data_IF_570919646939
#
_entry.id   IF_570919646939
#
_cell.length_a   1.000
_cell.length_b   1.000
_cell.length_c   1.000
_cell.angle_alpha   90.00
_cell.angle_beta   90.00
_cell.angle_gamma   90.00
#
_symmetry.space_group_name_H-M   'P 1'
#
loop_
_entity.id
_entity.type
_entity.pdbx_description
1 polymer ?
2 water ?
#
# COMPACT_ATOMS: atom_id res chain seq x y z
N UNK A 2 -18.53 -8.17 11.91
CA UNK A 2 -17.18 -8.78 12.01
C UNK A 2 -16.27 -8.83 10.78
N UNK A 3 -16.81 -8.63 9.59
CA UNK A 3 -15.99 -8.68 8.38
C UNK A 3 -15.51 -7.30 7.93
N UNK A 4 -15.18 -7.23 6.64
CA UNK A 4 -14.76 -6.00 5.98
C UNK A 4 -15.80 -5.88 4.86
N UNK A 5 -16.38 -4.70 4.64
CA UNK A 5 -17.36 -4.58 3.58
C UNK A 5 -16.98 -3.54 2.54
N UNK A 6 -15.73 -3.11 2.59
CA UNK A 6 -15.25 -2.10 1.66
C UNK A 6 -13.80 -2.35 1.34
N UNK A 7 -13.39 -1.92 0.15
CA UNK A 7 -12.01 -2.01 -0.29
C UNK A 7 -11.70 -0.69 -0.97
N UNK A 8 -10.58 -0.07 -0.62
CA UNK A 8 -10.20 1.17 -1.25
C UNK A 8 -8.83 0.95 -1.87
N UNK A 9 -8.67 1.23 -3.15
CA UNK A 9 -7.38 1.01 -3.77
C UNK A 9 -6.62 2.32 -3.89
N UNK A 10 -5.49 2.39 -3.20
CA UNK A 10 -4.68 3.59 -3.18
C UNK A 10 -3.47 3.43 -4.08
N UNK A 11 -3.25 4.40 -4.95
CA UNK A 11 -2.13 4.36 -5.86
C UNK A 11 -1.04 5.26 -5.33
N UNK A 12 0.15 4.72 -5.11
CA UNK A 12 1.23 5.56 -4.63
C UNK A 12 2.30 5.64 -5.71
N UNK A 14 6.13 6.74 -6.54
CA UNK A 14 7.41 7.06 -5.89
C UNK A 14 8.00 8.37 -6.43
N UNK A 15 8.87 9.00 -5.64
CA UNK A 15 9.49 10.27 -6.03
C UNK A 15 10.30 10.19 -7.33
N UNK A 16 11.01 9.08 -7.52
CA UNK A 16 11.79 8.90 -8.74
C UNK A 16 12.10 7.43 -9.03
N UNK A 17 12.51 7.14 -10.28
CA UNK A 17 12.85 5.81 -10.81
C UNK A 17 13.81 4.99 -9.94
N UNK A 18 14.73 5.68 -9.27
CA UNK A 18 15.76 5.04 -8.47
C UNK A 18 15.31 4.49 -7.12
N UNK A 19 14.07 4.77 -6.74
CA UNK A 19 13.53 4.32 -5.45
C UNK A 19 13.47 2.81 -5.28
N UNK A 20 13.97 2.31 -4.14
CA UNK A 20 13.94 0.87 -3.87
C UNK A 20 12.48 0.51 -3.59
N UNK A 21 11.89 -0.30 -4.45
CA UNK A 21 10.49 -0.69 -4.33
C UNK A 21 10.17 -1.60 -3.16
N UNK A 22 10.92 -2.69 -3.01
CA UNK A 22 10.66 -3.60 -1.91
C UNK A 22 10.57 -2.84 -0.58
N UNK A 23 11.55 -1.97 -0.34
CA UNK A 23 11.57 -1.21 0.89
C UNK A 23 10.34 -0.33 1.03
N UNK A 24 9.93 0.30 -0.06
CA UNK A 24 8.75 1.15 -0.04
C UNK A 24 7.52 0.38 0.41
N UNK A 25 7.24 -0.74 -0.23
CA UNK A 25 6.07 -1.54 0.13
C UNK A 25 6.14 -1.88 1.61
N UNK A 26 7.27 -2.44 2.04
CA UNK A 26 7.46 -2.81 3.44
C UNK A 26 7.18 -1.68 4.40
N UNK A 27 7.57 -0.47 4.01
CA UNK A 27 7.34 0.69 4.85
C UNK A 27 5.86 1.05 4.82
N UNK A 28 5.27 1.03 3.64
CA UNK A 28 3.86 1.36 3.48
C UNK A 28 2.95 0.36 4.18
N UNK A 29 3.30 -0.92 4.10
CA UNK A 29 2.49 -1.93 4.75
C UNK A 29 2.39 -1.75 6.27
N UNK A 30 3.40 -1.17 6.90
CA UNK A 30 3.32 -1.01 8.33
C UNK A 30 2.78 0.34 8.76
N UNK A 31 2.58 1.21 7.79
CA UNK A 31 2.03 2.53 8.07
C UNK A 31 0.50 2.37 8.00
N UNK A 32 0.05 1.21 7.52
CA UNK A 32 -1.39 0.96 7.43
C UNK A 32 -1.94 0.78 8.84
N UNK A 33 -2.84 1.69 9.26
CA UNK A 33 -3.44 1.65 10.58
C UNK A 33 -4.02 0.29 10.96
N UNK A 34 -3.99 0.05 12.27
CA UNK A 34 -4.44 -1.16 12.91
C UNK A 34 -5.77 -1.78 12.48
N UNK A 35 -6.80 -0.97 12.35
CA UNK A 35 -8.12 -1.48 11.98
C UNK A 35 -8.33 -1.78 10.50
N UNK A 36 -7.38 -1.38 9.66
CA UNK A 36 -7.52 -1.67 8.24
C UNK A 36 -6.86 -3.02 7.95
N UNK A 37 -7.17 -3.57 6.78
CA UNK A 37 -6.59 -4.83 6.39
C UNK A 37 -5.97 -4.70 5.02
N UNK A 38 -5.09 -5.63 4.70
CA UNK A 38 -4.41 -5.61 3.42
C UNK A 38 -4.94 -6.79 2.60
N UNK A 39 -5.24 -6.53 1.34
CA UNK A 39 -5.77 -7.59 0.48
C UNK A 39 -4.82 -7.90 -0.69
N UNK A 40 -4.11 -6.88 -1.16
CA UNK A 40 -3.26 -7.07 -2.31
C UNK A 40 -2.37 -5.88 -2.56
N UNK A 41 -1.17 -6.16 -3.07
CA UNK A 41 -0.23 -5.11 -3.42
C UNK A 41 0.18 -5.39 -4.86
N UNK A 42 -0.01 -4.39 -5.70
CA UNK A 42 0.30 -4.55 -7.11
C UNK A 42 1.27 -3.50 -7.60
N UNK A 43 2.11 -3.87 -8.56
CA UNK A 43 3.08 -2.94 -9.13
C UNK A 43 2.73 -2.68 -10.58
N UNK A 44 2.59 -1.42 -10.95
CA UNK A 44 2.29 -1.09 -12.33
C UNK A 44 3.39 -0.16 -12.89
N UNK A 45 4.53 -0.74 -13.32
CA UNK A 45 5.66 0.03 -13.87
C UNK A 45 5.26 0.83 -15.09
N UNK A 46 5.92 1.97 -15.30
CA UNK A 46 5.60 2.78 -16.45
C UNK A 46 6.82 3.02 -17.33
N UNK A 47 6.56 3.42 -18.56
CA UNK A 47 7.60 3.64 -19.56
C UNK A 47 8.80 4.48 -19.15
N UNK A 48 8.59 5.45 -18.27
CA UNK A 48 9.69 6.32 -17.90
C UNK A 48 10.70 5.84 -16.86
N UNK A 49 10.49 4.64 -16.31
CA UNK A 49 11.42 4.14 -15.32
C UNK A 49 10.82 4.00 -13.95
N UNK A 50 9.67 4.66 -13.73
CA UNK A 50 9.02 4.56 -12.43
C UNK A 50 8.05 3.38 -12.37
N UNK A 51 7.65 3.04 -11.15
CA UNK A 51 6.69 1.99 -10.97
C UNK A 51 5.74 2.36 -9.83
N UNK A 52 4.49 2.55 -10.20
CA UNK A 52 3.42 2.90 -9.28
C UNK A 52 3.09 1.68 -8.45
N UNK A 53 2.62 1.91 -7.23
CA UNK A 53 2.24 0.82 -6.34
C UNK A 53 0.76 0.96 -6.03
N UNK A 54 0.04 -0.16 -6.08
CA UNK A 54 -1.38 -0.16 -5.81
C UNK A 54 -1.72 -1.01 -4.61
N UNK A 55 -2.29 -0.37 -3.59
CA UNK A 55 -2.68 -1.05 -2.36
C UNK A 55 -4.19 -1.22 -2.27
N UNK A 56 -4.63 -2.44 -2.01
CA UNK A 56 -6.06 -2.69 -1.88
C UNK A 56 -6.27 -2.80 -0.39
N UNK A 57 -6.66 -1.68 0.22
CA UNK A 57 -6.86 -1.61 1.65
C UNK A 57 -8.30 -1.96 2.04
N UNK A 58 -8.43 -2.80 3.06
CA UNK A 58 -9.73 -3.25 3.56
C UNK A 58 -10.22 -2.42 4.73
N UNK A 59 -11.52 -2.15 4.77
CA UNK A 59 -12.11 -1.36 5.83
C UNK A 59 -13.61 -1.57 5.93
N UNK A 60 -14.30 -0.66 6.61
CA UNK A 60 -15.75 -0.78 6.76
C UNK A 60 -16.43 0.54 6.47
N UNK A 61 -17.71 0.44 6.14
CA UNK A 61 -18.49 1.62 5.83
C UNK A 61 -19.15 2.13 7.11
N UNK A 62 -18.33 2.61 8.03
CA UNK A 62 -18.81 3.13 9.31
C UNK A 62 -17.79 4.14 9.80
N UNK A 63 -18.25 5.15 10.53
CA UNK A 63 -17.34 6.19 11.04
C UNK A 63 -16.10 5.53 11.65
N UNK A 64 -14.96 6.19 11.48
CA UNK A 64 -13.73 5.65 12.02
C UNK A 64 -12.80 5.19 10.91
N UNK A 65 -13.38 4.86 9.75
CA UNK A 65 -12.62 4.42 8.59
C UNK A 65 -12.57 5.50 7.53
N UNK A 66 -11.37 5.83 7.07
CA UNK A 66 -11.21 6.85 6.04
C UNK A 66 -10.02 6.49 5.15
N UNK A 67 -10.30 6.04 3.93
CA UNK A 67 -9.23 5.65 3.03
C UNK A 67 -8.34 6.83 2.66
N UNK A 68 -8.86 8.05 2.71
CA UNK A 68 -8.02 9.20 2.41
C UNK A 68 -7.02 9.31 3.57
N UNK A 69 -7.43 8.85 4.74
CA UNK A 69 -6.58 8.90 5.92
C UNK A 69 -5.30 8.08 5.70
N UNK A 70 -5.43 6.82 5.28
CA UNK A 70 -4.25 6.00 5.06
C UNK A 70 -3.45 6.51 3.86
N UNK A 71 -4.13 7.07 2.86
CA UNK A 71 -3.39 7.60 1.73
C UNK A 71 -2.44 8.67 2.27
N UNK A 72 -2.94 9.49 3.20
CA UNK A 72 -2.14 10.56 3.82
C UNK A 72 -0.99 9.99 4.63
N UNK A 73 -1.27 8.95 5.40
CA UNK A 73 -0.22 8.33 6.18
C UNK A 73 0.84 7.79 5.21
N UNK A 74 0.39 7.32 4.03
CA UNK A 74 1.29 6.82 3.00
C UNK A 74 2.18 7.95 2.50
N UNK A 75 1.61 9.15 2.35
CA UNK A 75 2.38 10.29 1.86
C UNK A 75 3.45 10.80 2.83
N UNK A 76 3.43 10.32 4.06
CA UNK A 76 4.42 10.76 5.03
C UNK A 76 5.68 9.91 4.86
N UNK A 77 5.52 8.73 4.27
CA UNK A 77 6.66 7.84 4.06
C UNK A 77 7.62 8.48 3.06
N UNK A 78 8.90 8.18 3.21
CA UNK A 78 9.93 8.75 2.34
C UNK A 78 10.04 8.05 0.98
N UNK A 79 10.17 8.88 -0.06
CA UNK A 79 10.29 8.46 -1.45
C UNK A 79 8.93 8.35 -2.12
N UNK A 80 7.89 8.72 -1.38
CA UNK A 80 6.54 8.70 -1.87
C UNK A 80 6.22 10.08 -2.43
N UNK A 81 5.99 10.14 -3.74
CA UNK A 81 5.66 11.39 -4.38
C UNK A 81 4.20 11.75 -4.12
N UNK A 82 3.34 10.74 -4.05
CA UNK A 82 1.91 10.98 -3.80
C UNK A 82 1.13 9.71 -3.60
N UNK A 83 0.05 9.82 -2.83
CA UNK A 83 -0.83 8.68 -2.59
C UNK A 83 -2.28 9.16 -2.75
N UNK A 84 -3.00 8.53 -3.67
CA UNK A 84 -4.39 8.88 -3.91
C UNK A 84 -5.29 7.66 -3.84
N UNK A 85 -6.56 7.89 -3.53
CA UNK A 85 -7.55 6.83 -3.48
C UNK A 85 -8.25 6.80 -4.84
N UNK A 86 -7.93 5.80 -5.65
CA UNK A 86 -8.54 5.70 -6.98
C UNK A 86 -10.03 5.37 -6.94
N UNK A 87 -10.41 4.34 -6.21
CA UNK A 87 -11.82 3.96 -6.08
C UNK A 87 -12.04 3.21 -4.79
N UNK A 88 -13.32 3.12 -4.43
CA UNK A 88 -13.75 2.41 -3.23
C UNK A 88 -14.87 1.50 -3.66
N UNK A 89 -14.90 0.28 -3.13
CA UNK A 89 -15.96 -0.62 -3.51
C UNK A 89 -16.44 -1.48 -2.38
N UNK A 90 -17.69 -1.90 -2.48
CA UNK A 90 -18.27 -2.78 -1.49
C UNK A 90 -17.73 -4.19 -1.76
N UNK A 91 -17.64 -5.00 -0.71
CA UNK A 91 -17.15 -6.35 -0.85
C UNK A 91 -17.88 -7.27 0.11
N UNK B 2 11.27 23.59 -34.75
CA UNK B 2 10.01 23.90 -34.09
C UNK B 2 9.30 22.63 -33.62
N UNK B 3 10.07 21.57 -33.44
CA UNK B 3 9.50 20.31 -32.97
C UNK B 3 9.48 20.27 -31.45
N UNK B 4 8.82 19.25 -30.91
CA UNK B 4 8.68 19.06 -29.47
C UNK B 4 9.89 18.34 -28.89
N UNK B 5 10.21 18.65 -27.64
CA UNK B 5 11.32 18.00 -26.97
C UNK B 5 10.87 17.64 -25.54
N UNK B 6 9.57 17.63 -25.34
CA UNK B 6 9.01 17.27 -24.05
C UNK B 6 7.69 16.52 -24.20
N UNK B 7 7.54 15.47 -23.40
CA UNK B 7 6.33 14.67 -23.39
C UNK B 7 5.89 14.66 -21.93
N UNK B 8 4.71 15.21 -21.66
CA UNK B 8 4.21 15.26 -20.31
C UNK B 8 2.95 14.43 -20.21
N UNK B 9 2.94 13.49 -19.28
CA UNK B 9 1.77 12.66 -19.11
C UNK B 9 0.84 13.29 -18.10
N UNK B 10 -0.36 13.63 -18.55
CA UNK B 10 -1.36 14.24 -17.68
C UNK B 10 -2.43 13.18 -17.44
N UNK B 11 -2.51 12.73 -16.19
CA UNK B 11 -3.47 11.71 -15.78
C UNK B 11 -4.78 12.37 -15.38
N UNK B 12 -5.87 12.04 -16.07
CA UNK B 12 -7.15 12.63 -15.76
C UNK B 12 -8.14 11.59 -15.20
N UNK B 14 -11.86 10.43 -14.17
CA UNK B 14 -13.27 10.67 -14.45
C UNK B 14 -13.99 11.04 -13.16
N UNK B 15 -15.15 11.68 -13.26
CA UNK B 15 -15.91 12.05 -12.08
C UNK B 15 -16.74 10.87 -11.57
N UNK B 16 -17.17 10.03 -12.51
CA UNK B 16 -17.98 8.87 -12.20
C UNK B 16 -17.71 7.77 -13.22
N UNK B 17 -17.86 6.50 -12.84
CA UNK B 17 -17.62 5.36 -13.73
C UNK B 17 -18.47 5.35 -15.00
N UNK B 18 -19.75 5.66 -14.84
CA UNK B 18 -20.70 5.68 -15.96
C UNK B 18 -20.31 6.63 -17.09
N UNK B 19 -19.73 7.78 -16.73
CA UNK B 19 -19.32 8.78 -17.71
C UNK B 19 -18.83 8.19 -19.03
N UNK B 20 -19.19 8.83 -20.13
CA UNK B 20 -18.77 8.36 -21.46
C UNK B 20 -17.35 8.83 -21.72
N UNK B 21 -16.42 7.88 -21.81
CA UNK B 21 -15.02 8.20 -22.03
C UNK B 21 -14.70 8.75 -23.41
N UNK B 22 -15.08 8.01 -24.45
CA UNK B 22 -14.82 8.44 -25.83
C UNK B 22 -15.24 9.88 -25.99
N UNK B 23 -16.29 10.25 -25.27
CA UNK B 23 -16.83 11.60 -25.31
C UNK B 23 -16.01 12.53 -24.44
N UNK B 24 -15.58 12.03 -23.28
CA UNK B 24 -14.80 12.83 -22.35
C UNK B 24 -13.46 13.19 -22.96
N UNK B 25 -12.69 12.20 -23.40
CA UNK B 25 -11.39 12.51 -23.97
C UNK B 25 -11.51 13.35 -25.22
N UNK B 26 -12.64 13.22 -25.91
CA UNK B 26 -12.89 13.99 -27.13
C UNK B 26 -12.96 15.47 -26.77
N UNK B 27 -13.55 15.76 -25.63
CA UNK B 27 -13.67 17.14 -25.15
C UNK B 27 -12.27 17.65 -24.85
N UNK B 28 -11.60 16.96 -23.93
CA UNK B 28 -10.25 17.31 -23.51
C UNK B 28 -9.30 17.45 -24.70
N UNK B 29 -9.41 16.49 -25.61
CA UNK B 29 -8.58 16.46 -26.82
C UNK B 29 -8.70 17.75 -27.65
N UNK B 30 -9.76 18.51 -27.41
CA UNK B 30 -10.00 19.77 -28.12
C UNK B 30 -9.64 20.97 -27.25
N UNK B 31 -9.17 20.71 -26.03
CA UNK B 31 -8.80 21.77 -25.10
C UNK B 31 -7.29 22.02 -24.93
N UNK B 32 -6.46 21.28 -25.66
CA UNK B 32 -5.03 21.49 -25.59
C UNK B 32 -4.71 22.67 -26.52
N UNK B 33 -4.08 23.73 -26.01
CA UNK B 33 -3.68 24.97 -26.71
C UNK B 33 -2.98 24.87 -28.06
N UNK B 34 -3.19 23.79 -28.78
CA UNK B 34 -2.59 23.53 -30.09
C UNK B 34 -1.14 24.03 -30.23
N UNK B 35 -0.58 24.47 -29.12
CA UNK B 35 0.81 24.92 -29.06
C UNK B 35 1.49 23.60 -28.72
N UNK B 36 0.69 22.73 -28.08
CA UNK B 36 1.11 21.40 -27.67
C UNK B 36 0.62 20.33 -28.63
N UNK B 37 1.37 19.25 -28.73
CA UNK B 37 0.97 18.15 -29.61
C UNK B 37 0.38 17.05 -28.76
N UNK B 38 0.09 15.90 -29.34
CA UNK B 38 -0.48 14.81 -28.57
C UNK B 38 -0.07 13.47 -29.14
N UNK B 39 0.90 12.82 -28.50
CA UNK B 39 1.38 11.52 -28.96
C UNK B 39 0.27 10.48 -28.91
N UNK B 40 -0.46 10.44 -27.80
CA UNK B 40 -1.55 9.49 -27.66
C UNK B 40 -2.28 9.60 -26.32
N UNK B 41 -3.42 8.92 -26.24
CA UNK B 41 -4.23 8.90 -25.03
C UNK B 41 -4.52 7.47 -24.63
N UNK B 42 -4.07 7.06 -23.46
CA UNK B 42 -4.32 5.69 -23.02
C UNK B 42 -5.14 5.64 -21.74
N UNK B 43 -5.82 4.52 -21.55
CA UNK B 43 -6.65 4.34 -20.36
C UNK B 43 -6.04 3.25 -19.51
N UNK B 44 -5.49 3.61 -18.36
CA UNK B 44 -4.92 2.57 -17.52
C UNK B 44 -6.01 2.15 -16.56
N UNK B 45 -6.23 0.84 -16.45
CA UNK B 45 -7.27 0.35 -15.55
C UNK B 45 -6.93 0.62 -14.12
N UNK B 46 -7.95 0.93 -13.35
CA UNK B 46 -7.78 1.19 -11.94
C UNK B 46 -8.19 -0.11 -11.25
N UNK B 47 -9.47 -0.42 -11.28
CA UNK B 47 -9.97 -1.65 -10.67
C UNK B 47 -11.46 -1.66 -10.89
N UNK B 48 -12.03 -2.86 -11.00
CA UNK B 48 -13.47 -3.01 -11.20
C UNK B 48 -13.93 -2.36 -12.50
N UNK B 49 -13.11 -2.43 -13.55
CA UNK B 49 -13.51 -1.83 -14.81
C UNK B 49 -13.27 -0.32 -14.86
N UNK B 50 -13.12 0.32 -13.70
CA UNK B 50 -12.86 1.75 -13.68
C UNK B 50 -11.51 2.01 -14.34
N UNK B 51 -11.42 3.15 -15.00
CA UNK B 51 -10.20 3.47 -15.71
C UNK B 51 -9.82 4.93 -15.51
N UNK B 52 -8.57 5.25 -15.87
CA UNK B 52 -8.09 6.61 -15.78
C UNK B 52 -7.64 6.93 -17.19
N UNK B 53 -7.60 8.21 -17.54
CA UNK B 53 -7.17 8.61 -18.87
C UNK B 53 -5.80 9.27 -18.79
N UNK B 54 -4.85 8.76 -19.54
CA UNK B 54 -3.52 9.36 -19.55
C UNK B 54 -3.27 9.98 -20.90
N UNK B 55 -3.02 11.29 -20.90
CA UNK B 55 -2.73 12.01 -22.13
C UNK B 55 -1.24 12.27 -22.17
N UNK B 56 -0.60 11.89 -23.26
CA UNK B 56 0.83 12.09 -23.41
C UNK B 56 1.00 13.35 -24.24
N UNK B 57 0.99 14.48 -23.55
CA UNK B 57 1.08 15.78 -24.20
C UNK B 57 2.47 16.16 -24.65
N UNK B 58 2.56 16.70 -25.87
CA UNK B 58 3.85 17.11 -26.42
C UNK B 58 4.07 18.61 -26.21
N UNK B 59 5.22 18.94 -25.64
CA UNK B 59 5.55 20.33 -25.38
C UNK B 59 7.01 20.64 -25.63
N UNK B 60 7.50 21.70 -25.00
CA UNK B 60 8.89 22.12 -25.16
C UNK B 60 9.49 22.61 -23.86
N UNK B 61 10.81 22.64 -23.82
CA UNK B 61 11.50 23.10 -22.63
C UNK B 61 11.85 24.58 -22.82
N UNK B 62 10.87 25.45 -22.61
CA UNK B 62 11.07 26.90 -22.75
C UNK B 62 9.90 27.68 -22.19
N UNK B 63 10.12 28.98 -22.00
CA UNK B 63 9.10 29.89 -21.49
C UNK B 63 7.84 29.80 -22.35
N UNK B 64 6.68 29.91 -21.72
CA UNK B 64 5.43 29.85 -22.46
C UNK B 64 4.82 28.47 -22.54
N UNK B 65 5.63 27.44 -22.26
CA UNK B 65 5.15 26.06 -22.28
C UNK B 65 5.05 25.55 -20.85
N UNK B 66 3.88 25.05 -20.47
CA UNK B 66 3.68 24.53 -19.14
C UNK B 66 2.57 23.50 -19.15
N UNK B 67 2.92 22.25 -18.84
CA UNK B 67 1.92 21.19 -18.84
C UNK B 67 0.90 21.41 -17.73
N UNK B 68 1.33 22.05 -16.66
CA UNK B 68 0.45 22.36 -15.54
C UNK B 68 -0.74 23.16 -16.04
N UNK B 69 -0.48 24.10 -16.95
CA UNK B 69 -1.52 24.94 -17.50
C UNK B 69 -2.53 24.10 -18.29
N UNK B 70 -2.04 23.07 -18.97
CA UNK B 70 -2.91 22.19 -19.75
C UNK B 70 -3.77 21.33 -18.82
N UNK B 71 -3.18 20.85 -17.73
CA UNK B 71 -3.91 20.02 -16.77
C UNK B 71 -5.00 20.87 -16.12
N UNK B 72 -4.62 22.07 -15.69
CA UNK B 72 -5.56 22.98 -15.06
C UNK B 72 -6.76 23.20 -16.00
N UNK B 73 -6.48 23.29 -17.29
CA UNK B 73 -7.53 23.48 -18.28
C UNK B 73 -8.47 22.29 -18.27
N UNK B 74 -7.91 21.09 -18.17
CA UNK B 74 -8.72 19.89 -18.14
C UNK B 74 -9.63 19.92 -16.91
N UNK B 75 -9.09 20.39 -15.79
CA UNK B 75 -9.85 20.44 -14.54
C UNK B 75 -11.19 21.17 -14.64
N UNK B 76 -11.31 22.07 -15.60
CA UNK B 76 -12.54 22.84 -15.79
C UNK B 76 -13.54 22.05 -16.64
N UNK B 77 -13.02 21.15 -17.49
CA UNK B 77 -13.85 20.33 -18.35
C UNK B 77 -14.88 19.50 -17.57
N UNK B 78 -16.00 19.20 -18.22
CA UNK B 78 -17.06 18.42 -17.57
C UNK B 78 -16.73 16.94 -17.50
N UNK B 79 -17.07 16.32 -16.37
CA UNK B 79 -16.82 14.91 -16.14
C UNK B 79 -15.36 14.65 -15.73
N UNK B 80 -14.64 15.73 -15.43
CA UNK B 80 -13.24 15.60 -15.04
C UNK B 80 -13.03 15.84 -13.55
N UNK B 81 -12.87 14.74 -12.81
CA UNK B 81 -12.65 14.81 -11.37
C UNK B 81 -11.31 15.48 -11.07
N UNK B 82 -10.35 15.29 -11.97
CA UNK B 82 -9.03 15.88 -11.82
C UNK B 82 -8.09 15.56 -12.97
N UNK B 83 -7.08 16.39 -13.11
CA UNK B 83 -6.06 16.24 -14.14
C UNK B 83 -4.77 16.55 -13.41
N UNK B 84 -3.84 15.60 -13.43
CA UNK B 84 -2.58 15.77 -12.72
C UNK B 84 -1.40 15.46 -13.62
N UNK B 85 -0.47 16.41 -13.71
CA UNK B 85 0.73 16.17 -14.52
C UNK B 85 1.51 15.13 -13.72
N UNK B 86 1.71 13.95 -14.30
CA UNK B 86 2.41 12.87 -13.61
C UNK B 86 3.91 12.86 -13.81
N UNK B 87 4.38 12.76 -15.04
CA UNK B 87 5.81 12.76 -15.30
C UNK B 87 6.11 13.45 -16.63
N UNK B 88 7.17 14.25 -16.64
CA UNK B 88 7.58 14.94 -17.86
C UNK B 88 8.96 14.42 -18.21
N UNK B 89 9.24 14.26 -19.49
CA UNK B 89 10.53 13.73 -19.95
C UNK B 89 10.90 14.37 -21.27
N UNK B 90 12.19 14.37 -21.60
CA UNK B 90 12.60 14.95 -22.87
C UNK B 90 12.63 13.86 -23.93
N UNK B 91 12.37 14.26 -25.17
CA UNK B 91 12.35 13.32 -26.28
C UNK B 91 12.90 13.96 -27.55
N UNK C 2 25.34 -14.48 32.00
CA UNK C 2 24.44 -13.33 31.94
C UNK C 2 23.08 -13.62 32.56
N UNK C 3 22.35 -14.54 31.94
CA UNK C 3 21.03 -14.96 32.42
C UNK C 3 20.37 -15.69 31.25
N UNK C 4 20.61 -15.17 30.05
CA UNK C 4 20.11 -15.72 28.80
C UNK C 4 21.17 -15.39 27.76
N UNK C 5 21.50 -16.36 26.92
CA UNK C 5 22.51 -16.15 25.88
C UNK C 5 21.95 -16.55 24.53
N UNK C 6 20.64 -16.66 24.45
CA UNK C 6 20.00 -17.06 23.22
C UNK C 6 18.56 -16.53 23.16
N UNK C 7 18.17 -16.03 21.98
CA UNK C 7 16.80 -15.53 21.78
C UNK C 7 16.14 -16.27 20.61
N UNK C 8 14.90 -16.71 20.83
CA UNK C 8 14.18 -17.41 19.77
C UNK C 8 12.88 -16.72 19.44
N UNK C 9 12.67 -16.38 18.17
CA UNK C 9 11.43 -15.71 17.81
C UNK C 9 10.40 -16.70 17.33
N UNK C 10 9.25 -16.71 17.99
CA UNK C 10 8.18 -17.62 17.64
C UNK C 10 6.98 -16.86 17.10
N UNK C 11 6.61 -17.16 15.86
CA UNK C 11 5.46 -16.53 15.21
C UNK C 11 4.21 -17.35 15.53
N UNK C 12 3.22 -16.70 16.13
CA UNK C 12 1.98 -17.38 16.47
C UNK C 12 0.91 -16.87 15.51
N UNK C 14 -3.04 -16.62 14.75
CA UNK C 14 -4.36 -16.76 15.35
C UNK C 14 -5.25 -17.61 14.42
N UNK C 15 -6.29 -18.20 14.99
CA UNK C 15 -7.24 -19.02 14.25
C UNK C 15 -7.92 -18.25 13.10
N UNK C 16 -8.19 -16.96 13.31
CA UNK C 16 -8.83 -16.15 12.29
C UNK C 16 -8.76 -14.67 12.67
N UNK C 17 -9.02 -13.77 11.72
CA UNK C 17 -8.96 -12.32 11.97
C UNK C 17 -9.73 -11.83 13.20
N UNK C 18 -10.85 -12.45 13.53
CA UNK C 18 -11.61 -12.00 14.70
C UNK C 18 -11.38 -12.93 15.90
N UNK C 19 -10.27 -12.66 16.57
CA UNK C 19 -9.82 -13.37 17.77
C UNK C 19 -9.13 -12.32 18.60
N UNK C 20 -9.75 -11.86 19.69
CA UNK C 20 -9.14 -10.84 20.53
C UNK C 20 -7.71 -11.29 20.84
N UNK C 21 -6.74 -10.60 20.26
CA UNK C 21 -5.35 -10.99 20.47
C UNK C 21 -4.72 -10.39 21.73
N UNK C 22 -5.12 -9.18 22.11
CA UNK C 22 -4.56 -8.58 23.32
C UNK C 22 -4.68 -9.59 24.45
N UNK C 23 -5.72 -10.42 24.40
CA UNK C 23 -5.93 -11.43 25.43
C UNK C 23 -5.35 -12.77 25.00
N UNK C 24 -5.09 -12.94 23.71
CA UNK C 24 -4.49 -14.17 23.21
C UNK C 24 -3.04 -14.11 23.63
N UNK C 25 -2.54 -12.89 23.75
CA UNK C 25 -1.19 -12.64 24.16
C UNK C 25 -1.07 -13.02 25.63
N UNK C 26 -1.87 -12.36 26.46
CA UNK C 26 -1.87 -12.62 27.90
C UNK C 26 -1.97 -14.10 28.24
N UNK C 27 -2.69 -14.86 27.43
CA UNK C 27 -2.82 -16.29 27.69
C UNK C 27 -1.55 -17.05 27.33
N UNK C 28 -0.85 -16.61 26.28
CA UNK C 28 0.37 -17.26 25.83
C UNK C 28 1.54 -16.96 26.76
N UNK C 29 1.65 -15.70 27.19
CA UNK C 29 2.72 -15.29 28.09
C UNK C 29 2.68 -16.17 29.32
N UNK C 30 1.48 -16.59 29.70
CA UNK C 30 1.28 -17.45 30.86
C UNK C 30 1.59 -18.92 30.54
N UNK C 31 1.96 -19.19 29.30
CA UNK C 31 2.27 -20.56 28.90
C UNK C 31 3.77 -20.76 28.86
N UNK C 32 4.49 -19.66 28.63
CA UNK C 32 5.94 -19.69 28.56
C UNK C 32 6.49 -20.26 29.88
N UNK C 33 7.27 -21.34 29.80
CA UNK C 33 7.85 -21.95 31.00
C UNK C 33 8.65 -20.93 31.80
N UNK C 34 8.80 -21.20 33.09
CA UNK C 34 9.51 -20.32 34.00
C UNK C 34 10.97 -20.07 33.63
N UNK C 35 11.66 -21.09 33.14
CA UNK C 35 13.07 -20.98 32.75
C UNK C 35 13.29 -19.92 31.70
N UNK C 36 12.27 -19.69 30.87
CA UNK C 36 12.37 -18.73 29.78
C UNK C 36 12.09 -17.27 30.13
N UNK C 37 12.70 -16.39 29.35
CA UNK C 37 12.50 -14.97 29.53
C UNK C 37 11.84 -14.46 28.28
N UNK C 38 11.17 -13.32 28.37
CA UNK C 38 10.50 -12.75 27.21
C UNK C 38 10.93 -11.31 26.97
N UNK C 39 11.63 -11.09 25.88
CA UNK C 39 12.10 -9.75 25.53
C UNK C 39 10.94 -8.84 25.13
N UNK C 40 10.32 -9.16 23.99
CA UNK C 40 9.21 -8.35 23.48
C UNK C 40 8.28 -9.20 22.61
N UNK C 41 7.07 -8.69 22.41
CA UNK C 41 6.08 -9.37 21.56
C UNK C 41 5.61 -8.40 20.50
N UNK C 42 6.05 -8.61 19.26
CA UNK C 42 5.66 -7.73 18.17
C UNK C 42 4.48 -8.25 17.35
N UNK C 43 3.76 -7.35 16.71
CA UNK C 43 2.63 -7.74 15.89
C UNK C 43 2.91 -7.59 14.40
N UNK C 44 2.57 -8.62 13.63
CA UNK C 44 2.81 -8.64 12.20
C UNK C 44 1.53 -8.85 11.37
N UNK C 45 1.02 -7.78 10.76
CA UNK C 45 -0.19 -7.94 9.96
C UNK C 45 0.14 -8.75 8.71
N UNK C 46 -0.55 -9.87 8.51
CA UNK C 46 -0.31 -10.71 7.35
C UNK C 46 -1.23 -10.24 6.22
N UNK C 47 -2.50 -10.60 6.30
CA UNK C 47 -3.45 -10.21 5.26
C UNK C 47 -4.89 -10.44 5.68
N UNK C 48 -5.80 -9.63 5.14
CA UNK C 48 -7.22 -9.73 5.45
C UNK C 48 -7.52 -9.67 6.94
N UNK C 49 -6.85 -8.74 7.62
CA UNK C 49 -7.05 -8.58 9.05
C UNK C 49 -6.37 -9.59 9.97
N UNK C 50 -5.69 -10.58 9.40
CA UNK C 50 -5.02 -11.59 10.22
C UNK C 50 -3.62 -11.14 10.64
N UNK C 51 -3.46 -10.78 11.91
CA UNK C 51 -2.16 -10.34 12.41
C UNK C 51 -1.44 -11.45 13.18
N UNK C 52 -0.13 -11.51 13.02
CA UNK C 52 0.66 -12.52 13.70
C UNK C 52 1.29 -11.93 14.95
N UNK C 53 1.48 -12.79 15.94
CA UNK C 53 2.12 -12.41 17.20
C UNK C 53 3.50 -13.02 17.13
N UNK C 54 4.51 -12.19 17.41
CA UNK C 54 5.88 -12.64 17.39
C UNK C 54 6.50 -12.51 18.77
N UNK C 55 6.66 -13.63 19.47
CA UNK C 55 7.26 -13.59 20.79
C UNK C 55 8.77 -13.76 20.67
N UNK C 56 9.51 -12.87 21.32
CA UNK C 56 10.97 -12.95 21.30
C UNK C 56 11.36 -13.63 22.59
N UNK C 57 11.27 -14.95 22.58
CA UNK C 57 11.58 -15.75 23.76
C UNK C 57 13.09 -15.83 24.00
N UNK C 58 13.45 -15.77 25.27
CA UNK C 58 14.86 -15.81 25.67
C UNK C 58 15.17 -17.08 26.46
N UNK C 59 16.30 -17.69 26.14
CA UNK C 59 16.69 -18.90 26.83
C UNK C 59 18.18 -19.08 26.75
N UNK C 60 18.64 -20.31 26.99
CA UNK C 60 20.06 -20.61 26.94
C UNK C 60 20.37 -21.77 26.02
N UNK C 61 21.62 -21.82 25.56
CA UNK C 61 22.09 -22.87 24.68
C UNK C 61 22.59 -24.09 25.47
N UNK C 62 21.67 -24.75 26.17
CA UNK C 62 21.99 -25.92 26.96
C UNK C 62 20.77 -26.84 27.03
N UNK C 63 20.99 -28.13 27.27
CA UNK C 63 19.88 -29.08 27.36
C UNK C 63 18.90 -28.54 28.39
N UNK C 64 17.62 -28.65 28.08
CA UNK C 64 16.60 -28.14 28.99
C UNK C 64 15.88 -26.93 28.39
N UNK C 65 16.52 -26.30 27.41
CA UNK C 65 15.94 -25.16 26.73
C UNK C 65 15.60 -25.58 25.30
N UNK C 66 14.31 -25.48 24.97
CA UNK C 66 13.83 -25.84 23.65
C UNK C 66 12.77 -24.86 23.19
N UNK C 67 13.11 -24.03 22.20
CA UNK C 67 12.15 -23.06 21.70
C UNK C 67 11.02 -23.76 20.94
N UNK C 68 11.34 -24.88 20.29
CA UNK C 68 10.34 -25.66 19.57
C UNK C 68 9.33 -26.14 20.60
N UNK C 69 9.81 -26.38 21.83
CA UNK C 69 8.96 -26.84 22.91
C UNK C 69 7.97 -25.80 23.41
N UNK C 70 8.38 -24.53 23.47
CA UNK C 70 7.42 -23.54 23.95
C UNK C 70 6.42 -23.26 22.82
N UNK C 71 6.86 -23.48 21.58
CA UNK C 71 6.00 -23.29 20.44
C UNK C 71 4.89 -24.34 20.56
N UNK C 72 5.28 -25.58 20.85
CA UNK C 72 4.32 -26.67 21.00
C UNK C 72 3.40 -26.43 22.19
N UNK C 73 3.81 -25.57 23.11
CA UNK C 73 2.97 -25.25 24.26
C UNK C 73 2.02 -24.13 23.83
N UNK C 74 2.45 -23.35 22.84
CA UNK C 74 1.62 -22.27 22.33
C UNK C 74 0.46 -22.87 21.56
N UNK C 75 0.73 -23.95 20.82
CA UNK C 75 -0.30 -24.60 20.03
C UNK C 75 -1.33 -25.33 20.86
N UNK C 76 -1.35 -25.09 22.17
CA UNK C 76 -2.32 -25.73 23.03
C UNK C 76 -3.34 -24.68 23.47
N UNK C 77 -2.93 -23.42 23.38
CA UNK C 77 -3.81 -22.31 23.73
C UNK C 77 -4.86 -22.17 22.64
N UNK C 78 -6.12 -22.00 23.02
CA UNK C 78 -7.17 -21.87 22.03
C UNK C 78 -7.03 -20.56 21.28
N UNK C 79 -7.44 -20.55 20.02
CA UNK C 79 -7.34 -19.37 19.16
C UNK C 79 -5.98 -19.28 18.49
N UNK C 80 -5.25 -20.40 18.53
CA UNK C 80 -3.92 -20.47 17.93
C UNK C 80 -3.95 -21.50 16.81
N UNK C 81 -3.74 -21.04 15.58
CA UNK C 81 -3.73 -21.93 14.45
C UNK C 81 -2.40 -22.67 14.51
N UNK C 82 -1.31 -21.93 14.70
CA UNK C 82 0.01 -22.54 14.77
C UNK C 82 1.05 -21.62 15.39
N UNK C 83 2.20 -22.20 15.70
CA UNK C 83 3.30 -21.46 16.28
C UNK C 83 4.57 -22.09 15.75
N UNK C 84 5.37 -21.31 15.03
CA UNK C 84 6.61 -21.81 14.47
C UNK C 84 7.79 -20.98 14.96
N UNK C 85 8.92 -21.64 15.18
CA UNK C 85 10.11 -20.92 15.60
C UNK C 85 10.75 -20.46 14.29
N UNK C 86 10.83 -19.15 14.10
CA UNK C 86 11.40 -18.60 12.87
C UNK C 86 12.90 -18.39 12.98
N UNK C 87 13.33 -17.94 14.15
CA UNK C 87 14.74 -17.66 14.36
C UNK C 87 15.20 -17.89 15.80
N UNK C 88 16.47 -18.25 15.92
CA UNK C 88 17.13 -18.48 17.21
C UNK C 88 18.47 -17.78 17.05
N UNK C 89 18.77 -16.85 17.94
CA UNK C 89 20.03 -16.11 17.82
C UNK C 89 20.71 -15.89 19.15
N UNK C 90 22.04 -15.84 19.10
CA UNK C 90 22.84 -15.65 20.31
C UNK C 90 22.76 -14.21 20.82
N UNK C 91 22.61 -14.06 22.12
CA UNK C 91 22.54 -12.73 22.73
C UNK C 91 23.42 -12.68 23.98
#
# INVERSE_FOLDING_TARGET
>A
XSDFNLVGVIRVXPTDPDVNLDELEEKLKKVIPEKYGLAKVEREPIAFGLVALKFYVLGRDEEGYSFDEVAEKFEEVENVESAEVETVSRI
>B
XSDFNLVGVIRVXPTDPDVNLDELEEKLKKVIPEKYGLAKVEREPIAFGLVALKFYVLGRDEEGYSFDEVAEKFEEVENVESAEVETVSRI
>C
XSDFNLVGVIRVXPTDPDVNLDELEEKLKKVIPEKYGLAKVEREPIAFGLVALKFYVLGRDEEGYSFDEVAEKFEEVENVESAEVETVSRI
#
